data_IF_330398010164
#
_entry.id   IF_330398010164
#
_cell.length_a   1.000
_cell.length_b   1.000
_cell.length_c   1.000
_cell.angle_alpha   90.00
_cell.angle_beta   90.00
_cell.angle_gamma   90.00
#
_symmetry.space_group_name_H-M   'P 1'
#
loop_
_entity.id
_entity.type
_entity.pdbx_description
1 polymer ?
#
# COMPACT_ATOMS: atom_id res chain seq x y z
N UNK A 1 22.40 20.94 7.26
CA UNK A 1 22.09 19.90 6.37
C UNK A 1 20.47 18.81 7.47
N UNK A 2 19.40 18.88 6.71
CA UNK A 2 18.57 18.03 7.29
C UNK A 2 18.71 16.33 7.06
N UNK A 3 18.55 15.51 8.09
CA UNK A 3 18.23 14.09 8.71
C UNK A 3 17.42 13.76 7.96
N UNK A 4 17.77 12.22 7.54
CA UNK A 4 16.37 11.80 7.04
C UNK A 4 15.09 11.66 8.14
N UNK A 5 15.43 11.70 9.18
CA UNK A 5 14.18 11.78 10.53
C UNK A 5 13.93 12.37 10.61
N UNK A 6 14.75 14.20 10.19
CA UNK A 6 13.53 15.27 10.11
C UNK A 6 13.47 15.63 8.54
N UNK A 7 13.62 15.14 7.65
CA UNK A 7 12.79 14.56 6.11
C UNK A 7 11.17 14.86 6.54
N UNK A 8 11.61 13.13 7.24
CA UNK A 8 10.20 11.93 7.47
C UNK A 8 9.28 12.80 8.57
N UNK A 9 9.73 13.50 9.76
CA UNK A 9 8.97 14.34 10.19
C UNK A 9 7.81 15.73 9.36
N UNK A 10 8.83 16.35 8.91
CA UNK A 10 8.99 17.62 7.74
C UNK A 10 7.71 16.72 7.11
N UNK A 11 7.56 15.92 6.57
CA UNK A 11 6.76 15.41 5.20
C UNK A 11 5.40 15.30 6.27
N UNK A 12 5.76 14.06 6.86
CA UNK A 12 4.80 13.80 8.01
C UNK A 12 3.64 15.12 8.86
N UNK A 13 4.21 15.99 8.69
CA UNK A 13 3.24 16.71 9.47
C UNK A 13 2.58 17.95 8.40
N UNK A 14 3.00 18.00 7.19
CA UNK A 14 2.43 18.33 6.17
C UNK A 14 1.77 17.46 5.64
N UNK A 15 1.51 15.99 5.21
CA UNK A 15 0.16 15.46 5.17
C UNK A 15 -1.12 15.32 5.92
N UNK A 16 -0.28 15.89 7.62
CA UNK A 16 -0.91 15.09 8.67
C UNK A 16 -2.21 17.21 8.35
N UNK A 17 -2.07 17.72 8.00
CA UNK A 17 -2.50 19.32 7.88
C UNK A 17 -3.51 18.94 6.77
N UNK A 18 -3.65 17.64 5.79
CA UNK A 18 -4.80 17.74 4.74
C UNK A 18 -5.86 16.99 5.25
N UNK A 19 -6.69 17.83 4.44
CA UNK A 19 -8.26 17.53 5.11
C UNK A 19 -8.77 16.13 4.32
N UNK A 20 -9.60 15.39 4.81
CA UNK A 20 -9.78 14.02 3.92
C UNK A 20 -10.50 14.07 2.67
N UNK A 21 -10.55 15.06 2.05
CA UNK A 21 -11.06 15.20 1.09
C UNK A 21 -9.74 15.73 -0.33
N UNK A 22 -8.54 16.69 0.21
CA UNK A 22 -7.46 16.79 -0.44
C UNK A 22 -6.95 15.41 -0.22
N UNK A 23 -6.87 14.54 0.39
CA UNK A 23 -6.38 13.29 0.05
C UNK A 23 -7.03 12.66 -0.11
N UNK A 24 -7.98 12.33 -0.31
CA UNK A 24 -9.00 11.98 -1.31
C UNK A 24 -8.70 12.03 -2.64
N UNK A 25 -8.97 13.27 -3.60
CA UNK A 25 -8.66 13.92 -4.34
C UNK A 25 -6.85 13.56 -4.66
N UNK A 26 -6.33 13.97 -4.07
CA UNK A 26 -4.49 13.50 -4.58
C UNK A 26 -4.30 11.85 -4.21
N UNK A 27 -4.94 11.26 -3.98
CA UNK A 27 -4.66 9.86 -4.23
C UNK A 27 -5.35 9.13 -5.25
N UNK A 28 -6.66 9.54 -5.63
CA UNK A 28 -7.16 9.20 -6.91
C UNK A 28 -6.33 9.90 -7.94
N UNK A 29 -5.67 10.69 -8.52
CA UNK A 29 -4.66 11.28 -9.16
C UNK A 29 -3.42 10.64 -9.22
N UNK A 30 -2.79 10.09 -8.13
CA UNK A 30 -1.73 9.54 -7.88
C UNK A 30 -2.56 8.34 -8.52
N UNK A 31 -3.27 7.48 -8.06
CA UNK A 31 -3.33 5.99 -8.75
C UNK A 31 -4.16 5.88 -9.89
N UNK A 32 -4.66 7.21 -10.36
CA UNK A 32 -4.57 7.18 -12.30
C UNK A 32 -3.79 7.26 -12.25
N UNK A 33 -2.57 7.68 -12.33
CA UNK A 33 -1.22 7.84 -12.90
C UNK A 33 -0.56 6.62 -12.69
N UNK A 34 -0.92 5.51 -12.18
CA UNK A 34 -0.08 4.52 -11.26
C UNK A 34 -0.90 3.61 -12.63
N UNK A 35 -2.08 3.35 -12.69
CA UNK A 35 -2.63 2.80 -13.39
C UNK A 35 -2.50 2.72 -14.92
N UNK A 36 -2.19 3.86 -15.56
CA UNK A 36 -2.20 4.09 -16.77
C UNK A 36 0.12 4.45 -17.00
N UNK A 37 0.33 3.57 -16.51
CA UNK A 37 1.99 3.45 -16.55
C UNK A 37 2.22 2.20 -17.19
N UNK A 38 2.96 2.33 -17.65
CA UNK A 38 3.44 0.78 -18.48
C UNK A 38 3.75 -0.20 -17.51
N UNK A 39 4.82 -0.21 -16.36
CA UNK A 39 4.68 -0.40 -15.17
C UNK A 39 3.62 -1.72 -14.71
N UNK A 40 2.48 -0.91 -14.53
CA UNK A 40 1.51 -1.08 -13.56
C UNK A 40 0.36 -2.30 -15.08
N UNK A 41 0.51 -1.95 -16.19
CA UNK A 41 -0.06 -2.70 -17.48
C UNK A 41 0.84 -4.00 -17.11
N UNK A 42 1.82 -4.26 -17.24
CA UNK A 42 3.06 -5.29 -17.65
C UNK A 42 3.11 -6.11 -16.21
N UNK A 43 2.94 -5.70 -15.06
CA UNK A 43 2.80 -6.24 -13.78
C UNK A 43 1.73 -7.24 -13.85
N UNK A 44 1.86 -8.66 -13.26
CA UNK A 44 0.79 -9.60 -13.03
C UNK A 44 0.62 -9.70 -11.25
N UNK A 45 1.75 -9.34 -10.51
CA UNK A 45 1.88 -9.31 -9.41
C UNK A 45 2.41 -7.97 -8.77
N UNK A 46 1.47 -7.04 -8.19
CA UNK A 46 1.61 -6.14 -7.64
C UNK A 46 1.49 -5.92 -5.94
N UNK A 47 2.88 -5.16 -5.66
CA UNK A 47 2.76 -4.82 -4.02
C UNK A 47 2.32 -3.76 -4.04
N UNK A 48 1.59 -3.79 -2.64
CA UNK A 48 0.51 -2.72 -1.96
C UNK A 48 0.78 -2.36 -0.67
N UNK A 49 0.99 -1.56 0.50
CA UNK A 49 0.40 -1.36 1.43
C UNK A 49 -0.93 -0.68 1.67
N UNK A 50 -1.01 -1.39 2.97
CA UNK A 50 -2.76 -0.73 3.37
C UNK A 50 -2.52 0.74 3.78
N UNK A 51 -2.89 1.70 3.70
CA UNK A 51 -2.85 3.04 3.79
C UNK A 51 -2.87 3.17 5.30
N UNK A 52 -2.24 3.89 6.00
CA UNK A 52 -2.67 4.74 7.12
C UNK A 52 -2.88 6.12 7.20
N UNK A 53 -3.65 6.85 8.12
CA UNK A 53 -3.89 8.39 8.09
C UNK A 53 -3.65 8.45 6.58
N UNK A 54 -3.13 9.84 6.65
CA UNK A 54 -3.16 10.96 5.68
C UNK A 54 -2.46 9.76 4.29
N UNK A 55 -1.96 8.74 4.56
CA UNK A 55 -1.06 8.43 3.34
C UNK A 55 -1.74 8.21 1.90
N UNK A 56 -1.35 8.28 0.53
CA UNK A 56 -1.79 7.71 -0.15
C UNK A 56 -2.64 6.66 -0.27
N UNK A 57 -4.08 6.85 -0.64
CA UNK A 57 -4.75 6.05 -0.50
C UNK A 57 -5.14 5.01 -1.64
N UNK A 58 -4.88 3.59 -1.65
CA UNK A 58 -4.20 3.06 -2.28
C UNK A 58 -5.49 1.89 -3.04
N UNK A 59 -6.72 1.82 -2.00
CA UNK A 59 -7.47 0.57 -1.94
C UNK A 59 -8.77 0.37 -2.88
N UNK A 60 -8.74 1.91 -3.76
CA UNK A 60 -9.26 1.82 -4.80
C UNK A 60 -8.95 0.91 -5.85
N UNK A 61 -7.17 1.31 -6.06
CA UNK A 61 -6.54 0.61 -7.21
C UNK A 61 -6.76 -0.83 -6.82
N UNK A 62 -6.48 -1.05 -5.68
CA UNK A 62 -6.62 -2.85 -5.22
C UNK A 62 -7.33 -3.14 -5.89
N UNK A 63 -8.90 -2.83 -5.72
CA UNK A 63 -10.12 -3.77 -6.10
C UNK A 63 -10.10 -3.40 -7.53
N UNK A 64 -9.24 -2.59 -8.35
CA UNK A 64 -9.27 -2.13 -10.13
C UNK A 64 -8.35 -3.56 -10.42
N UNK A 65 -7.54 -3.36 -9.82
CA UNK A 65 -6.19 -4.51 -9.75
C UNK A 65 -6.79 -6.24 -10.05
N UNK A 66 -7.85 -6.32 -9.02
CA UNK A 66 -8.04 -7.50 -9.25
C UNK A 66 -9.47 -7.26 -10.19
N UNK A 67 -10.50 -6.61 -10.18
CA UNK A 67 -11.19 -6.43 -11.74
C UNK A 67 -10.56 -6.71 -12.65
N UNK A 68 -8.88 -6.23 -12.69
CA UNK A 68 -8.26 -6.53 -13.62
C UNK A 68 -7.53 -8.05 -13.97
N UNK A 69 -7.77 -8.80 -12.90
CA UNK A 69 -7.47 -10.12 -13.13
C UNK A 69 -6.04 -10.22 -12.49
N UNK A 70 -5.66 -8.96 -11.99
CA UNK A 70 -3.73 -9.13 -11.71
C UNK A 70 -4.30 -9.36 -9.96
N UNK A 71 -2.79 -10.26 -9.81
CA UNK A 71 -2.83 -10.71 -8.03
C UNK A 71 -1.99 -9.69 -7.54
N UNK A 72 -2.42 -9.37 -6.21
CA UNK A 72 -1.92 -8.73 -5.17
C UNK A 72 -1.11 -8.65 -4.20
N UNK A 73 0.60 -8.39 -3.81
CA UNK A 73 0.54 -8.60 -2.40
C UNK A 73 0.65 -7.59 -0.97
N UNK A 74 0.27 -7.88 -0.29
CA UNK A 74 0.79 -6.93 0.97
C UNK A 74 2.20 -7.62 1.95
N UNK A 75 2.46 -6.52 2.43
CA UNK A 75 4.02 -6.62 3.64
C UNK A 75 3.46 -7.44 4.83
N UNK A 76 3.89 -8.04 5.40
CA UNK A 76 4.18 -8.48 7.20
C UNK A 76 5.31 -8.40 7.44
N UNK A 77 5.47 -7.85 8.48
CA UNK A 77 6.32 -8.04 9.23
C UNK A 77 6.54 -8.86 10.15
N UNK A 78 7.62 -9.88 10.43
CA UNK A 78 8.19 -10.61 11.58
C UNK A 78 9.25 -10.47 11.87
N UNK A 79 9.67 -9.98 13.04
CA UNK A 79 11.15 -9.58 13.35
C UNK A 79 11.48 -8.46 13.17
N UNK A 80 12.61 -8.85 12.55
CA UNK A 80 13.68 -8.02 11.65
C UNK A 80 13.50 -7.86 9.90
N UNK A 81 12.61 -8.79 10.16
CA UNK A 81 12.17 -9.65 8.22
C UNK A 81 10.86 -8.55 7.76
N UNK A 82 10.91 -8.90 6.81
CA UNK A 82 9.59 -7.75 6.23
C UNK A 82 9.31 -8.85 5.01
N UNK A 83 8.20 -10.17 4.11
CA UNK A 83 7.78 -10.84 3.57
C UNK A 83 6.42 -9.95 2.88
N UNK A 84 6.25 -10.32 2.09
CA UNK A 84 5.03 -10.00 0.56
C UNK A 84 4.17 -11.45 1.02
N UNK A 85 2.80 -11.43 1.12
CA UNK A 85 2.01 -12.37 1.08
C UNK A 85 0.51 -12.08 0.00
N UNK A 86 0.59 -12.77 -0.97
CA UNK A 86 -0.60 -12.48 -1.63
C UNK A 86 -1.97 -12.77 -0.98
N UNK A 87 -2.81 -11.64 -1.14
CA UNK A 87 -4.25 -11.61 -1.28
C UNK A 87 -5.22 -11.27 -2.17
N UNK A 88 -6.64 -11.62 -2.24
CA UNK A 88 -7.71 -11.52 -2.96
C UNK A 88 -8.69 -10.82 -2.21
N UNK A 89 -8.34 -10.38 -0.92
CA UNK A 89 -9.93 -9.86 -0.27
C UNK A 89 -9.03 -8.44 0.63
N UNK A 90 -9.65 -8.24 1.01
CA UNK A 90 -9.31 -7.24 2.52
C UNK A 90 -9.46 -7.72 3.88
N UNK A 91 -10.74 -8.95 3.50
CA UNK A 91 -10.37 -10.03 4.91
C UNK A 91 -9.72 -10.33 5.36
N UNK A 92 -8.34 -10.93 4.33
CA UNK A 92 -7.36 -11.35 4.87
C UNK A 92 -6.36 -10.85 5.54
N UNK A 93 -6.75 -9.46 5.73
CA UNK A 93 -6.17 -8.59 6.57
C UNK A 93 -6.33 -8.41 8.01
N UNK A 94 -5.51 -7.86 8.85
CA UNK A 94 -5.22 -7.84 10.20
C UNK A 94 -4.16 -6.92 10.70
N UNK A 95 -4.81 -6.64 11.62
CA UNK A 95 -3.70 -5.55 12.29
C UNK A 95 -2.69 -5.57 12.92
N UNK A 96 -1.38 -5.47 12.34
CA UNK A 96 0.05 -6.06 12.81
C UNK A 96 0.91 -4.76 13.86
N UNK A 97 2.20 -5.35 13.33
CA UNK A 97 3.17 -4.01 13.42
C UNK A 97 2.71 -2.22 13.38
N UNK A 98 2.84 -1.51 14.38
CA UNK A 98 2.24 -0.35 14.39
C UNK A 98 1.07 0.49 13.74
N UNK A 99 -0.16 -0.72 14.01
CA UNK A 99 -1.02 -0.51 13.61
C UNK A 99 -1.46 -0.80 12.17
N UNK A 100 -0.78 -1.16 11.46
CA UNK A 100 -0.92 -1.37 9.82
C UNK A 100 -1.64 -2.56 9.70
N UNK A 101 -2.41 -2.49 8.60
CA UNK A 101 -3.09 -4.14 8.09
C UNK A 101 -2.12 -4.35 7.18
N UNK A 102 -1.86 -6.16 7.90
CA UNK A 102 -1.21 -7.21 7.09
C UNK A 102 -1.49 -8.47 6.61
N UNK A 103 -1.07 -9.17 6.22
CA UNK A 103 -1.48 -10.12 5.53
C UNK A 103 -2.08 -11.40 6.94
N UNK A 104 -3.20 -11.93 6.53
CA UNK A 104 -3.33 -13.10 8.19
C UNK A 104 -2.19 -14.14 8.04
N UNK A 105 -1.67 -14.98 9.17
CA UNK A 105 -0.74 -16.06 9.28
C UNK A 105 -1.15 -17.16 8.41
N UNK A 106 -2.68 -17.14 8.32
CA UNK A 106 -3.00 -18.65 7.27
C UNK A 106 -2.99 -18.26 5.83
N UNK A 107 -2.22 -17.19 5.44
CA UNK A 107 -1.71 -16.50 4.28
C UNK A 107 -0.54 -17.79 4.04
N UNK A 108 -0.73 -18.17 2.80
CA UNK A 108 0.30 -19.57 2.64
C UNK A 108 2.02 -19.14 2.77
N UNK A 109 2.21 -18.84 1.26
CA UNK A 109 3.61 -18.73 1.46
C UNK A 109 4.05 -16.96 0.81
N UNK A 110 5.15 -16.92 1.40
CA UNK A 110 5.73 -15.01 1.06
C UNK A 110 5.74 -15.58 -0.90
N UNK A 111 5.58 -14.51 -1.80
CA UNK A 111 5.34 -13.95 -2.91
C UNK A 111 6.80 -12.79 -2.99
N UNK A 112 6.91 -12.34 -4.75
CA UNK A 112 7.65 -11.37 -4.59
C UNK A 112 6.75 -10.80 -5.33
N UNK A 113 6.71 -9.54 -5.30
CA UNK A 113 6.24 -8.04 -6.20
C UNK A 113 6.57 -8.34 -7.67
N UNK A 114 6.12 -8.18 -8.92
CA UNK A 114 7.00 -7.85 -9.99
C UNK A 114 7.10 -5.90 -10.09
#
# INVERSE_FOLDING_TARGET
METKAQIRKSYKQKRAMLNEESVRVMSEAICAAVENSAWYHEAERVGFYYPLGSEVQLTGLVTKAWAAGKKTCFPRVSGENMEFYEISDFSQLEEGCFHVMEPVESCAEPVVPE
#
